data_IF_422721421003
#
_entry.id   IF_422721421003
#
_cell.length_a   1.000
_cell.length_b   1.000
_cell.length_c   1.000
_cell.angle_alpha   90.00
_cell.angle_beta   90.00
_cell.angle_gamma   90.00
#
_symmetry.space_group_name_H-M   'P 1'
#
loop_
_entity.id
_entity.type
_entity.pdbx_description
1 polymer ?
#
# COMPACT_ATOMS: atom_id res chain seq x y z
N UNK A 1 -10.58 -6.90 44.84
CA UNK A 1 -11.44 -7.07 43.62
C UNK A 1 -10.52 -7.74 42.50
N UNK A 2 -11.39 -8.87 42.17
CA UNK A 2 -10.46 -10.35 41.67
C UNK A 2 -10.96 -10.36 40.21
N UNK A 3 -9.90 -9.87 39.52
CA UNK A 3 -10.00 -9.89 37.76
C UNK A 3 -10.81 -11.24 37.90
N UNK A 4 -11.95 -11.34 36.79
CA UNK A 4 -12.71 -12.64 36.38
C UNK A 4 -11.74 -12.87 35.21
N UNK A 5 -11.33 -13.93 34.93
CA UNK A 5 -10.22 -14.39 34.04
C UNK A 5 -11.78 -14.92 33.31
N UNK A 6 -11.54 -14.54 31.90
CA UNK A 6 -12.86 -15.10 31.18
C UNK A 6 -11.94 -16.49 30.37
N UNK A 7 -12.97 -17.37 30.56
CA UNK A 7 -12.31 -18.64 30.14
C UNK A 7 -13.52 -18.88 28.63
N UNK A 8 -12.61 -18.77 27.75
CA UNK A 8 -13.50 -18.70 26.60
C UNK A 8 -12.58 -19.27 25.63
N UNK A 9 -12.85 -19.84 24.41
CA UNK A 9 -11.60 -20.06 23.63
C UNK A 9 -10.67 -18.99 23.21
N UNK A 10 -9.83 -18.52 23.35
CA UNK A 10 -8.58 -17.18 23.24
C UNK A 10 -9.16 -16.23 22.34
N UNK A 11 -9.98 -14.95 22.39
CA UNK A 11 -9.60 -14.28 21.00
C UNK A 11 -8.16 -14.30 20.29
N UNK A 12 -8.25 -14.54 19.93
CA UNK A 12 -6.99 -14.97 19.12
C UNK A 12 -6.48 -13.91 17.74
N UNK A 13 -6.37 -12.37 18.26
CA UNK A 13 -5.97 -11.44 17.10
C UNK A 13 -4.49 -11.08 17.37
N UNK A 14 -4.34 -12.01 15.96
CA UNK A 14 -2.45 -11.57 16.41
C UNK A 14 -1.70 -12.53 15.32
N UNK A 15 -0.75 -12.59 15.60
CA UNK A 15 0.26 -13.57 14.59
C UNK A 15 0.86 -14.43 15.76
N UNK A 16 0.54 -15.88 15.30
CA UNK A 16 1.50 -16.77 15.89
C UNK A 16 2.43 -17.18 15.06
N UNK A 17 3.49 -17.65 14.73
CA UNK A 17 4.82 -17.79 14.13
C UNK A 17 4.45 -17.33 12.62
N UNK A 18 3.92 -18.29 11.53
CA UNK A 18 3.67 -18.24 10.35
C UNK A 18 2.58 -17.92 9.86
N UNK A 19 1.19 -18.03 11.53
CA UNK A 19 -0.10 -17.76 11.37
C UNK A 19 -0.31 -16.49 11.56
N UNK A 20 -1.40 -15.64 10.94
CA UNK A 20 -2.43 -14.49 11.57
C UNK A 20 -3.72 -14.60 11.43
N UNK A 21 -4.24 -14.71 12.23
CA UNK A 21 -5.27 -14.48 13.11
C UNK A 21 -6.14 -13.25 13.18
N UNK A 22 -7.31 -13.04 12.79
CA UNK A 22 -7.82 -11.77 12.70
C UNK A 22 -9.55 -12.36 12.36
N UNK A 23 -10.12 -10.98 12.84
CA UNK A 23 -11.79 -11.69 12.07
C UNK A 23 -12.55 -10.90 11.07
N UNK A 24 -12.59 -11.20 10.22
CA UNK A 24 -13.22 -10.45 8.70
C UNK A 24 -14.43 -11.13 8.80
N UNK A 25 -15.61 -10.37 8.59
CA UNK A 25 -17.07 -10.01 8.60
C UNK A 25 -17.50 -10.91 10.27
N UNK A 26 -17.20 -10.81 11.07
CA UNK A 26 -18.41 -11.42 12.28
C UNK A 26 -17.31 -12.71 12.12
N UNK A 27 -16.03 -13.27 11.13
CA UNK A 27 -15.90 -14.71 11.30
C UNK A 27 -14.41 -14.73 11.56
N UNK A 28 -14.01 -16.22 12.06
CA UNK A 28 -12.80 -15.93 12.43
C UNK A 28 -11.90 -16.70 11.48
N UNK A 29 -10.81 -16.22 10.98
CA UNK A 29 -10.07 -16.27 9.78
C UNK A 29 -8.61 -16.07 10.04
N UNK A 30 -7.93 -17.64 9.58
CA UNK A 30 -6.75 -17.56 9.43
C UNK A 30 -5.85 -17.60 8.51
N UNK A 31 -4.64 -16.75 8.38
CA UNK A 31 -3.91 -16.86 7.09
C UNK A 31 -2.37 -17.06 6.94
N UNK A 32 -1.96 -17.79 6.63
CA UNK A 32 -0.12 -18.65 6.32
C UNK A 32 0.16 -17.26 6.29
N UNK A 33 1.37 -16.98 6.38
CA UNK A 33 2.13 -15.93 5.76
C UNK A 33 2.79 -16.86 4.68
N UNK A 34 3.06 -16.50 3.51
CA UNK A 34 4.03 -16.97 2.39
C UNK A 34 5.15 -16.22 2.38
N UNK A 35 6.27 -17.23 2.76
CA UNK A 35 7.71 -16.89 2.84
C UNK A 35 8.03 -16.97 1.27
N UNK A 36 8.10 -15.71 0.13
CA UNK A 36 8.98 -16.43 -1.14
C UNK A 36 10.68 -15.73 -0.58
N UNK A 37 11.38 -17.13 -1.06
CA UNK A 37 12.60 -16.94 -1.49
C UNK A 37 13.31 -15.80 -2.04
N UNK A 38 13.96 -14.85 -1.21
CA UNK A 38 14.80 -13.76 -1.96
C UNK A 38 15.41 -14.04 -3.31
N UNK A 39 16.13 -15.42 -3.32
CA UNK A 39 16.92 -15.73 -4.46
C UNK A 39 16.18 -16.03 -6.18
N UNK A 40 15.09 -16.97 -5.77
CA UNK A 40 14.15 -17.07 -6.37
C UNK A 40 13.63 -15.82 -6.71
N UNK A 41 12.71 -15.27 -6.15
CA UNK A 41 12.17 -13.74 -6.53
C UNK A 41 13.41 -13.23 -7.69
N UNK A 42 14.38 -12.90 -7.84
CA UNK A 42 15.48 -12.43 -8.49
C UNK A 42 15.71 -12.86 -9.21
N UNK A 43 15.63 -14.51 -9.35
CA UNK A 43 16.39 -14.50 -10.62
C UNK A 43 14.94 -15.63 -11.63
N UNK A 44 14.07 -15.84 -11.01
CA UNK A 44 13.11 -16.91 -11.88
C UNK A 44 12.17 -16.03 -12.46
N UNK A 45 12.26 -16.62 -13.87
CA UNK A 45 11.00 -16.12 -14.27
C UNK A 45 9.57 -15.50 -14.29
N UNK A 46 9.00 -16.27 -13.72
CA UNK A 46 7.85 -16.69 -13.01
C UNK A 46 7.27 -15.05 -11.97
N UNK A 47 8.58 -14.39 -11.65
CA UNK A 47 8.30 -13.05 -10.77
C UNK A 47 8.73 -11.93 -11.90
N UNK A 48 9.13 -12.27 -13.10
CA UNK A 48 9.61 -10.94 -14.28
C UNK A 48 8.26 -9.88 -14.57
N UNK A 49 7.27 -10.26 -14.32
CA UNK A 49 5.95 -9.32 -14.64
C UNK A 49 6.07 -8.48 -13.35
N UNK A 50 5.71 -9.28 -12.24
CA UNK A 50 5.97 -8.72 -11.16
C UNK A 50 7.13 -7.59 -10.74
N UNK A 51 8.33 -8.22 -11.46
CA UNK A 51 9.64 -7.37 -10.59
C UNK A 51 9.58 -5.79 -11.69
N UNK A 52 8.78 -6.10 -12.82
CA UNK A 52 9.12 -4.83 -13.99
C UNK A 52 7.63 -4.08 -13.33
N UNK A 53 6.63 -4.69 -13.04
CA UNK A 53 5.50 -3.44 -12.37
C UNK A 53 6.09 -2.77 -10.95
N UNK A 54 6.44 -3.76 -10.01
CA UNK A 54 7.61 -3.03 -9.13
C UNK A 54 7.97 -1.87 -9.08
N UNK A 55 9.11 -2.12 -10.29
CA UNK A 55 10.03 -1.29 -10.61
C UNK A 55 9.02 0.61 -10.96
N UNK A 56 8.05 0.09 -11.85
CA UNK A 56 7.52 1.27 -12.37
C UNK A 56 6.31 1.78 -10.93
N UNK A 57 6.05 0.71 -10.04
CA UNK A 57 5.62 1.26 -9.07
C UNK A 57 6.02 2.43 -8.17
N UNK A 58 7.39 1.88 -7.94
CA UNK A 58 8.68 2.31 -7.07
C UNK A 58 8.87 3.63 -7.72
N UNK A 59 9.26 4.02 -8.93
CA UNK A 59 9.41 5.26 -9.65
C UNK A 59 8.28 6.31 -9.76
N UNK A 60 7.07 5.58 -9.53
CA UNK A 60 5.95 6.66 -9.80
C UNK A 60 5.97 7.08 -8.66
N UNK A 61 6.03 5.98 -7.54
CA UNK A 61 5.97 6.39 -5.87
C UNK A 61 7.23 8.01 -5.49
N UNK A 62 8.06 7.89 -5.89
CA UNK A 62 9.05 8.56 -6.06
C UNK A 62 8.53 9.64 -6.75
N UNK A 63 7.78 9.90 -8.19
CA UNK A 63 7.53 11.39 -8.34
C UNK A 63 6.16 11.82 -7.61
N UNK A 64 5.94 10.79 -7.24
CA UNK A 64 4.44 11.16 -6.14
C UNK A 64 4.65 11.74 -5.02
N UNK A 65 6.24 11.78 -4.48
CA UNK A 65 6.34 12.10 -3.14
C UNK A 65 7.30 13.62 -3.39
N UNK A 66 8.21 13.69 -4.99
CA UNK A 66 8.09 14.90 -5.58
C UNK A 66 7.18 16.13 -5.25
N UNK A 67 5.88 15.84 -5.88
CA UNK A 67 5.10 16.47 -6.37
C UNK A 67 4.47 16.83 -5.07
N UNK A 68 3.87 16.08 -4.31
CA UNK A 68 3.67 16.50 -2.88
C UNK A 68 4.14 17.51 -2.03
N UNK A 69 5.45 16.72 -2.18
CA UNK A 69 6.23 17.43 -1.44
C UNK A 69 6.60 19.32 -1.88
N UNK A 70 6.86 19.57 -3.12
CA UNK A 70 7.09 20.61 -3.56
C UNK A 70 5.63 21.55 -3.74
N UNK A 71 4.38 20.80 -4.09
CA UNK A 71 2.89 21.33 -4.08
C UNK A 71 1.78 21.55 -2.37
N UNK A 72 2.61 20.45 -1.97
CA UNK A 72 2.21 20.24 -0.27
C UNK A 72 1.72 21.71 0.25
N UNK A 73 2.57 23.06 0.30
CA UNK A 73 1.82 24.25 1.15
C UNK A 73 1.12 25.01 0.08
N UNK A 74 0.98 24.46 -0.91
CA UNK A 74 -0.16 25.10 -1.85
C UNK A 74 -1.66 24.43 -1.92
N UNK A 75 -1.77 23.08 -0.77
CA UNK A 75 -2.72 22.71 -1.52
C UNK A 75 -4.10 23.38 -1.17
N UNK A 76 -4.31 24.11 0.27
CA UNK A 76 -5.42 24.98 -0.04
C UNK A 76 -6.08 25.43 -1.22
N UNK A 77 -4.94 26.07 -1.87
CA UNK A 77 -5.40 26.65 -3.43
C UNK A 77 -6.50 25.80 -4.25
N UNK A 78 -6.07 23.94 -4.08
CA UNK A 78 -6.86 23.10 -5.09
C UNK A 78 -7.22 22.36 -3.83
N UNK A 79 -7.98 22.53 -2.89
CA UNK A 79 -8.74 21.49 -2.13
C UNK A 79 -9.94 21.22 -2.10
N UNK A 80 -10.48 21.59 -3.67
CA UNK A 80 -11.77 21.59 -4.18
C UNK A 80 -11.76 20.22 -4.61
N UNK A 81 -13.15 19.28 -4.80
CA UNK A 81 -13.32 18.11 -5.23
C UNK A 81 -12.63 18.17 -7.29
N UNK A 82 -12.75 19.09 -7.83
CA UNK A 82 -11.98 19.00 -9.04
C UNK A 82 -10.61 19.45 -9.42
N UNK A 83 -9.82 19.25 -8.24
CA UNK A 83 -8.32 19.43 -8.13
C UNK A 83 -7.60 18.01 -8.82
N UNK A 84 -8.39 17.46 -8.14
CA UNK A 84 -7.38 16.25 -9.54
C UNK A 84 -7.64 16.40 -11.07
N UNK A 85 -8.71 16.44 -11.39
CA UNK A 85 -8.68 17.33 -12.75
C UNK A 85 -8.04 17.99 -13.44
N UNK A 86 -8.10 19.18 -12.78
CA UNK A 86 -7.30 20.17 -12.78
C UNK A 86 -5.73 20.21 -12.80
N UNK A 87 -4.77 19.63 -12.13
CA UNK A 87 -3.90 18.84 -11.86
C UNK A 87 -3.05 18.17 -13.15
N UNK A 88 -4.18 17.00 -13.03
CA UNK A 88 -3.98 16.48 -14.33
C UNK A 88 -4.11 17.01 -15.38
N UNK A 89 -4.81 17.55 -15.60
CA UNK A 89 -4.30 19.03 -16.79
C UNK A 89 -3.45 19.80 -17.16
N UNK A 90 -2.93 20.62 -15.95
CA UNK A 90 -1.93 21.19 -15.96
C UNK A 90 -0.61 20.32 -16.08
N UNK A 91 -0.45 19.27 -15.65
CA UNK A 91 0.57 18.25 -15.84
C UNK A 91 0.48 17.30 -17.56
N UNK A 92 -0.38 17.06 -17.80
CA UNK A 92 -0.63 17.00 -19.60
C UNK A 92 -0.11 18.39 -20.57
N UNK A 93 -0.57 19.44 -19.91
CA UNK A 93 0.00 20.82 -20.61
C UNK A 93 1.75 20.85 -20.42
N UNK A 94 2.12 21.01 -19.78
CA UNK A 94 3.35 20.70 -19.00
C UNK A 94 4.59 20.15 -19.53
N UNK A 95 3.58 18.74 -20.05
CA UNK A 95 4.15 17.72 -20.84
C UNK A 95 4.36 18.02 -22.25
N UNK A 96 3.16 18.85 -22.82
CA UNK A 96 3.16 19.31 -24.11
C UNK A 96 4.33 20.29 -24.77
N UNK A 97 4.14 21.26 -23.74
CA UNK A 97 4.64 22.56 -23.67
C UNK A 97 6.23 22.40 -23.74
N UNK A 98 6.80 21.11 -23.49
CA UNK A 98 7.97 20.60 -22.90
C UNK A 98 8.68 19.50 -23.73
N UNK A 99 8.16 19.39 -24.89
CA UNK A 99 8.78 18.66 -25.82
C UNK A 99 8.73 19.06 -27.51
#
# INVERSE_FOLDING_TARGET
MKRKLKSGPHEMNGKMGDMVYYHLNGRYVSRRIGKIDKKRFREEAVFEDMRRQQSEFGLASQYGKVIRAGLGPYYRLFSGPECSGRLTGALCRCLKEGE
#
